data_IF_895634308542
#
_entry.id   IF_895634308542
#
_cell.length_a   1.000
_cell.length_b   1.000
_cell.length_c   1.000
_cell.angle_alpha   90.00
_cell.angle_beta   90.00
_cell.angle_gamma   90.00
#
_symmetry.space_group_name_H-M   'P 1'
#
loop_
_entity.id
_entity.type
_entity.pdbx_description
1 polymer ?
#
# COMPACT_ATOMS: atom_id res chain seq x y z
N UNK A 1 -27.85 18.36 1.68
CA UNK A 1 -27.02 19.10 1.81
C UNK A 1 -25.65 19.27 0.53
N UNK A 2 -25.97 19.63 -0.84
CA UNK A 2 -24.67 18.94 -1.45
C UNK A 2 -23.26 19.70 -1.33
N UNK A 3 -22.19 18.92 -0.75
CA UNK A 3 -21.35 19.03 -0.09
C UNK A 3 -20.51 18.96 -1.83
N UNK A 4 -20.38 20.28 -2.27
CA UNK A 4 -19.40 20.59 -3.29
C UNK A 4 -17.80 20.92 -2.69
N UNK A 5 -17.21 19.50 -2.99
CA UNK A 5 -15.61 18.80 -2.47
C UNK A 5 -15.02 20.81 -2.82
N UNK A 6 -14.33 20.79 -1.76
CA UNK A 6 -12.95 21.80 -2.26
C UNK A 6 -11.79 20.83 -2.48
N UNK A 7 -11.98 20.88 -3.85
CA UNK A 7 -10.97 19.61 -4.64
C UNK A 7 -9.01 20.22 -4.15
N UNK A 8 -9.06 21.56 -4.04
CA UNK A 8 -8.02 22.18 -3.49
C UNK A 8 -7.56 21.62 -2.57
N UNK A 9 -8.33 21.73 -1.36
CA UNK A 9 -8.31 21.42 -0.01
C UNK A 9 -8.21 19.71 0.25
N UNK A 10 -9.12 19.21 -1.13
CA UNK A 10 -9.25 17.67 -0.57
C UNK A 10 -7.11 17.25 -0.99
N UNK A 11 -6.65 17.56 -2.40
CA UNK A 11 -5.55 17.15 -2.85
C UNK A 11 -4.25 17.40 -1.57
N UNK A 12 -4.58 18.91 -1.44
CA UNK A 12 -3.36 18.89 -0.33
C UNK A 12 -3.58 18.13 1.39
N UNK A 13 -4.82 17.65 1.64
CA UNK A 13 -5.47 16.98 2.33
C UNK A 13 -4.36 15.57 2.08
N UNK A 14 -4.82 14.98 1.28
CA UNK A 14 -4.13 13.84 0.34
C UNK A 14 -2.79 13.76 0.49
N UNK A 15 -2.09 14.50 0.26
CA UNK A 15 -0.66 14.69 -0.12
C UNK A 15 0.02 14.76 1.04
N UNK A 16 -0.36 15.56 1.71
CA UNK A 16 0.06 15.59 3.74
C UNK A 16 -0.19 14.56 4.44
N UNK A 17 -1.50 13.27 4.48
CA UNK A 17 -1.74 12.35 4.89
C UNK A 17 -0.66 11.61 4.52
N UNK A 18 -0.65 11.22 2.67
CA UNK A 18 0.34 10.58 1.94
C UNK A 18 1.53 10.46 2.67
N UNK A 19 1.80 11.28 2.30
CA UNK A 19 3.53 11.71 2.98
C UNK A 19 3.30 11.40 4.24
N UNK A 20 2.82 11.93 5.63
CA UNK A 20 2.86 11.26 6.89
C UNK A 20 2.70 9.95 7.13
N UNK A 21 1.81 9.11 6.44
CA UNK A 21 2.34 7.69 6.35
C UNK A 21 3.62 6.65 5.57
N UNK A 22 4.23 7.91 4.72
CA UNK A 22 5.09 7.37 4.49
C UNK A 22 6.73 7.24 5.39
N UNK A 23 6.32 8.43 6.17
CA UNK A 23 7.62 9.19 7.14
C UNK A 23 7.29 8.02 8.25
N UNK A 24 6.59 7.85 8.68
CA UNK A 24 5.87 7.18 10.06
C UNK A 24 6.72 5.48 10.22
N UNK A 25 5.89 5.54 8.38
CA UNK A 25 6.58 3.77 8.12
C UNK A 25 8.04 3.76 7.69
N UNK A 26 8.59 4.82 7.29
CA UNK A 26 9.70 5.43 6.93
C UNK A 26 11.11 4.02 7.32
N UNK A 27 10.83 3.94 8.79
CA UNK A 27 11.80 3.12 9.36
C UNK A 27 11.61 1.88 9.22
N UNK A 28 10.84 1.27 9.47
CA UNK A 28 9.77 0.02 9.22
C UNK A 28 10.25 -0.50 7.70
N UNK A 29 10.05 0.32 6.76
CA UNK A 29 10.31 -0.41 5.33
C UNK A 29 12.08 -0.24 4.75
N UNK A 30 12.76 1.03 5.39
CA UNK A 30 14.16 0.27 5.10
C UNK A 30 14.65 -0.62 5.86
N UNK A 31 14.02 -1.04 6.90
CA UNK A 31 15.22 -2.69 7.63
C UNK A 31 14.14 -3.43 6.94
N UNK A 32 13.02 -3.28 6.47
CA UNK A 32 12.22 -4.09 5.63
C UNK A 32 13.40 -4.92 4.72
N UNK A 33 13.51 -3.95 3.55
CA UNK A 33 14.38 -3.72 2.22
C UNK A 33 15.70 -4.27 2.72
N UNK A 34 16.11 -3.75 3.79
CA UNK A 34 17.87 -3.90 4.19
C UNK A 34 17.69 -5.30 4.28
N UNK A 35 16.75 -6.03 4.70
CA UNK A 35 16.74 -7.97 5.01
C UNK A 35 17.42 -8.29 3.67
N UNK A 36 18.77 -9.35 3.81
CA UNK A 36 19.24 -10.22 2.92
C UNK A 36 18.04 -10.65 2.06
N UNK A 37 17.11 -11.41 2.86
CA UNK A 37 16.14 -12.08 2.07
C UNK A 37 14.66 -11.43 0.78
N UNK A 38 14.87 -10.00 0.61
CA UNK A 38 14.26 -9.22 0.13
C UNK A 38 14.86 -9.07 -0.97
N UNK A 39 16.62 -8.62 -0.37
CA UNK A 39 17.30 -8.43 -2.11
C UNK A 39 17.34 -8.88 -2.79
N UNK A 40 17.62 -10.32 -2.58
CA UNK A 40 17.53 -11.64 -3.50
C UNK A 40 16.38 -11.50 -4.79
N UNK A 41 15.24 -11.08 -4.13
CA UNK A 41 13.79 -11.13 -4.66
C UNK A 41 13.92 -10.07 -6.28
N UNK A 42 14.69 -8.72 -5.45
CA UNK A 42 15.10 -7.81 -6.41
C UNK A 42 16.09 -7.51 -7.17
N UNK A 43 16.68 -9.05 -6.97
CA UNK A 43 18.16 -9.04 -7.81
C UNK A 43 17.95 -10.42 -9.34
N UNK A 44 17.09 -11.46 -8.30
CA UNK A 44 17.06 -12.80 -8.72
C UNK A 44 15.74 -13.41 -9.31
N UNK A 45 15.02 -12.42 -9.04
CA UNK A 45 13.47 -12.46 -8.87
C UNK A 45 12.81 -13.77 -7.93
N UNK A 46 11.43 -13.59 -7.54
CA UNK A 46 11.26 -14.29 -6.61
C UNK A 46 10.90 -15.87 -7.46
N UNK A 47 11.78 -17.10 -6.96
CA UNK A 47 11.16 -18.52 -7.78
C UNK A 47 9.67 -18.67 -6.72
N UNK A 48 9.09 -19.36 -7.84
CA UNK A 48 7.61 -20.30 -7.80
C UNK A 48 7.73 -21.59 -6.16
N UNK A 49 9.45 -21.99 -6.24
CA UNK A 49 9.67 -22.91 -5.05
C UNK A 49 9.60 -22.21 -4.22
N UNK A 50 10.02 -20.44 -3.79
CA UNK A 50 10.11 -20.07 -2.55
C UNK A 50 9.12 -20.07 -1.89
N UNK A 51 7.62 -19.94 -2.75
CA UNK A 51 5.99 -20.29 -1.93
C UNK A 51 6.07 -21.62 -1.57
N UNK A 52 6.61 -22.64 -2.35
CA UNK A 52 6.03 -23.82 -1.50
C UNK A 52 6.79 -24.56 -0.60
N UNK A 53 8.19 -24.01 -0.30
CA UNK A 53 8.74 -24.13 1.14
C UNK A 53 8.46 -23.39 2.24
N UNK A 54 8.16 -22.42 1.89
CA UNK A 54 7.40 -21.48 3.44
C UNK A 54 5.77 -21.65 3.51
N UNK A 55 5.04 -22.55 2.26
CA UNK A 55 3.60 -23.16 2.76
C UNK A 55 2.82 -21.92 2.09
N UNK A 56 3.30 -21.20 1.51
CA UNK A 56 2.68 -19.82 0.89
C UNK A 56 2.83 -19.68 -0.80
N UNK A 57 2.05 -21.05 -1.62
CA UNK A 57 2.36 -21.60 -3.12
C UNK A 57 1.61 -19.81 -3.93
N UNK A 58 0.68 -19.26 -3.19
CA UNK A 58 0.29 -19.03 -3.81
C UNK A 58 0.54 -17.30 -3.93
N UNK A 59 1.59 -17.40 -3.03
CA UNK A 59 1.96 -15.83 -2.69
C UNK A 59 2.37 -14.68 -3.96
N UNK A 60 3.41 -15.52 -4.64
CA UNK A 60 4.33 -14.88 -5.74
C UNK A 60 4.02 -15.20 -7.17
N UNK A 61 2.75 -15.88 -7.28
CA UNK A 61 2.66 -16.86 -8.52
C UNK A 61 2.43 -15.38 -9.45
N UNK A 62 1.52 -14.81 -8.99
CA UNK A 62 1.20 -13.36 -10.00
C UNK A 62 1.87 -12.49 -10.37
N UNK A 63 3.21 -12.25 -8.97
CA UNK A 63 4.26 -11.35 -9.42
C UNK A 63 5.00 -12.10 -10.39
N UNK A 64 4.98 -13.24 -10.32
CA UNK A 64 5.73 -14.11 -11.55
C UNK A 64 5.16 -13.72 -12.71
N UNK A 65 4.36 -14.52 -13.37
CA UNK A 65 3.09 -13.92 -14.32
C UNK A 65 3.36 -12.59 -14.53
N UNK A 66 3.22 -11.38 -14.00
CA UNK A 66 3.21 -10.11 -14.56
C UNK A 66 4.32 -8.96 -14.46
N UNK A 67 4.95 -9.30 -13.30
CA UNK A 67 6.55 -8.77 -13.53
C UNK A 67 7.98 -9.73 -13.46
N UNK A 68 7.80 -11.16 -13.89
CA UNK A 68 8.89 -12.13 -13.96
C UNK A 68 9.81 -12.37 -12.76
N UNK A 69 8.68 -12.55 -11.52
CA UNK A 69 9.21 -12.31 -10.19
C UNK A 69 9.98 -11.27 -9.96
N UNK A 70 10.25 -10.07 -10.47
CA UNK A 70 10.47 -9.21 -9.91
C UNK A 70 9.58 -8.06 -9.37
N UNK A 71 10.26 -7.69 -7.54
CA UNK A 71 9.32 -6.41 -7.67
C UNK A 71 9.96 -5.48 -7.00
N UNK A 72 9.07 -4.52 -7.21
CA UNK A 72 10.07 -2.82 -6.98
C UNK A 72 8.88 -2.29 -5.41
N UNK A 73 9.97 -2.90 -4.58
CA UNK A 73 9.04 -2.49 -3.24
C UNK A 73 9.26 -1.47 -2.63
N UNK A 74 9.61 -0.44 -3.02
CA UNK A 74 9.30 1.11 -2.43
C UNK A 74 8.68 1.43 -3.42
N UNK A 75 8.39 1.40 -4.99
CA UNK A 75 6.91 1.93 -5.69
C UNK A 75 6.19 1.25 -5.35
N UNK A 76 5.64 0.00 -5.16
CA UNK A 76 4.80 -0.64 -4.64
C UNK A 76 4.31 -0.06 -3.28
N UNK A 77 5.28 0.35 -2.59
CA UNK A 77 4.88 1.01 -0.87
C UNK A 77 4.14 1.92 -0.94
N UNK A 78 4.62 3.22 -1.78
CA UNK A 78 4.18 4.42 -2.15
C UNK A 78 2.96 4.35 -2.88
N UNK A 79 2.75 2.86 -3.88
CA UNK A 79 1.41 3.33 -4.19
C UNK A 79 0.07 2.84 -3.41
N UNK A 80 1.02 1.90 -2.85
CA UNK A 80 -0.27 0.89 -1.61
C UNK A 80 -0.82 2.31 -0.82
N UNK A 81 0.18 3.16 -0.04
CA UNK A 81 -0.60 4.27 0.59
C UNK A 81 -1.10 4.77 0.02
N UNK A 82 -0.43 5.73 -1.34
CA UNK A 82 -1.68 6.64 -2.04
C UNK A 82 -3.09 5.61 -2.13
N UNK A 83 -3.28 4.60 -2.65
CA UNK A 83 -4.58 3.81 -2.67
C UNK A 83 -5.46 3.81 -1.33
N UNK A 84 -4.79 3.95 -0.01
CA UNK A 84 -4.83 3.54 0.96
C UNK A 84 -5.84 4.27 1.88
N UNK A 85 -4.92 6.24 1.52
CA UNK A 85 -5.69 7.69 1.47
C UNK A 85 -7.31 7.72 0.82
N UNK A 86 -6.88 7.07 -0.62
CA UNK A 86 -7.80 7.32 -1.71
C UNK A 86 -9.07 6.43 -1.31
N UNK A 87 -8.86 5.41 -0.51
CA UNK A 87 -10.08 4.48 0.20
C UNK A 87 -10.46 5.37 1.08
N UNK A 88 -10.15 5.83 2.08
CA UNK A 88 -10.42 6.49 2.99
C UNK A 88 -11.34 7.46 2.78
N UNK A 89 -11.19 8.52 1.64
CA UNK A 89 -11.85 9.28 1.00
C UNK A 89 -13.23 9.39 0.19
N UNK A 90 -12.88 7.97 -0.46
CA UNK A 90 -14.13 7.19 -1.08
C UNK A 90 -15.18 7.18 -0.19
N UNK A 91 -14.40 6.21 0.94
CA UNK A 91 -15.55 5.99 2.26
C UNK A 91 -15.89 7.06 3.10
N UNK A 92 -15.06 8.12 3.11
CA UNK A 92 -15.57 9.17 3.72
C UNK A 92 -16.63 10.02 2.84
N UNK A 93 -16.47 9.94 1.56
CA UNK A 93 -17.36 10.71 0.35
C UNK A 93 -19.21 9.57 0.91
N UNK A 94 -18.56 7.91 0.50
CA UNK A 94 -20.16 7.22 0.63
C UNK A 94 -20.63 6.92 1.85
N UNK A 95 -20.18 7.29 3.02
CA UNK A 95 -20.59 7.50 4.47
C UNK A 95 -21.13 8.94 4.54
N UNK A 96 -21.25 9.79 3.61
CA UNK A 96 -20.77 10.81 4.38
C UNK A 96 -20.86 11.79 5.30
N UNK A 97 -19.26 11.45 5.52
CA UNK A 97 -18.20 11.94 6.94
C UNK A 97 -17.84 13.26 6.69
N UNK A 98 -17.95 14.37 7.28
CA UNK A 98 -17.65 15.64 6.69
C UNK A 98 -16.28 15.69 6.48
N UNK A 99 -16.27 16.45 5.59
CA UNK A 99 -14.64 16.27 4.51
C UNK A 99 -13.31 16.92 6.10
N UNK A 100 -13.57 17.54 6.71
CA UNK A 100 -12.60 18.13 7.81
C UNK A 100 -12.23 16.91 8.69
N UNK A 101 -13.32 15.63 8.64
CA UNK A 101 -12.76 14.30 9.31
C UNK A 101 -11.75 13.09 8.23
N UNK A 102 -11.80 13.63 7.17
CA UNK A 102 -11.56 12.62 6.25
C UNK A 102 -10.00 12.30 6.05
N UNK A 103 -8.99 13.07 6.41
CA UNK A 103 -7.78 13.07 6.79
C UNK A 103 -7.55 12.33 7.95
N UNK A 104 -8.62 12.52 9.21
CA UNK A 104 -8.34 11.63 10.33
C UNK A 104 -8.80 10.06 9.95
N UNK A 105 -9.65 10.10 9.24
CA UNK A 105 -10.30 8.94 8.93
C UNK A 105 -9.07 7.95 8.08
N UNK A 106 -8.23 8.64 7.08
CA UNK A 106 -7.23 8.25 6.37
C UNK A 106 -6.15 7.82 7.42
N UNK A 107 -5.83 8.37 8.09
CA UNK A 107 -4.64 8.26 9.04
C UNK A 107 -5.57 7.13 10.47
N UNK A 108 -6.32 7.46 10.62
CA UNK A 108 -7.05 5.87 11.81
C UNK A 108 -6.91 4.73 10.73
N UNK A 109 -6.91 4.56 9.69
CA UNK A 109 -7.12 3.47 8.65
C UNK A 109 -5.47 3.17 9.01
N UNK A 110 -4.81 4.08 8.28
CA UNK A 110 -3.55 4.04 7.62
C UNK A 110 -2.14 3.77 9.10
N UNK A 111 -2.72 4.31 10.29
CA UNK A 111 -1.73 3.87 11.53
C UNK A 111 -2.35 2.83 12.30
N UNK A 112 -3.22 1.88 11.57
CA UNK A 112 -3.78 0.73 12.33
C UNK A 112 -3.10 -0.52 12.29
N UNK A 113 -2.16 -1.18 13.22
CA UNK A 113 -1.49 -2.14 13.27
C UNK A 113 -1.56 -3.26 12.39
N UNK A 114 -3.04 -3.34 12.27
CA UNK A 114 -3.11 -4.16 11.19
C UNK A 114 -2.90 -4.09 9.33
N UNK A 115 -3.07 -2.66 9.44
CA UNK A 115 -2.54 -2.21 7.88
C UNK A 115 -1.30 -2.31 7.68
N UNK A 116 0.08 -2.79 8.81
CA UNK A 116 1.14 -3.10 8.60
C UNK A 116 1.24 -4.29 7.93
N UNK A 117 0.41 -5.39 8.49
CA UNK A 117 0.46 -6.83 8.47
C UNK A 117 -0.46 -6.65 6.97
N UNK A 118 -1.44 -6.18 6.78
CA UNK A 118 -1.76 -5.82 5.15
C UNK A 118 -0.50 -5.32 4.30
N UNK A 119 0.19 -4.64 4.59
CA UNK A 119 1.31 -4.16 3.56
C UNK A 119 2.21 -5.29 3.85
N UNK A 120 2.63 -5.76 4.68
CA UNK A 120 3.58 -7.25 4.20
C UNK A 120 2.50 -8.00 3.50
N UNK A 121 1.90 -8.41 3.42
CA UNK A 121 0.35 -9.14 2.38
C UNK A 121 0.40 -8.53 0.73
N UNK A 122 -0.04 -7.01 0.93
CA UNK A 122 -0.13 -6.22 -0.32
C UNK A 122 1.23 -5.92 -1.15
N UNK A 123 2.22 -5.76 -0.78
CA UNK A 123 3.42 -6.23 -1.49
C UNK A 123 3.35 -7.35 -2.32
N UNK A 124 2.66 -8.13 -2.09
CA UNK A 124 2.08 -9.08 -2.72
C UNK A 124 0.82 -9.28 -3.60
N UNK A 125 -0.41 -7.97 -3.25
CA UNK A 125 -1.59 -8.05 -3.91
C UNK A 125 -1.62 -6.92 -4.47
N UNK A 126 -0.91 -5.51 -4.52
CA UNK A 126 -1.35 -4.49 -5.58
C UNK A 126 -1.21 -4.90 -6.95
N UNK A 127 -0.38 -5.69 -7.43
CA UNK A 127 -0.65 -6.20 -8.85
C UNK A 127 -1.57 -6.37 -9.44
N UNK A 128 -2.80 -7.03 -8.22
CA UNK A 128 -3.76 -7.34 -8.95
C UNK A 128 -4.92 -6.61 -8.65
N UNK A 129 -4.95 -5.22 -8.27
CA UNK A 129 -5.85 -4.29 -8.42
C UNK A 129 -6.05 -3.38 -9.21
N UNK A 130 -4.33 -3.30 -10.04
CA UNK A 130 -4.35 -1.91 -10.88
C UNK A 130 -4.65 -2.77 -12.37
N UNK A 131 -5.24 -3.91 -12.04
CA UNK A 131 -5.95 -4.43 -13.91
C UNK A 131 -7.14 -4.86 -13.88
N UNK A 132 -8.06 -3.67 -14.56
CA UNK A 132 -9.34 -3.88 -15.06
C UNK A 132 -8.72 -2.87 -16.61
#
# INVERSE_FOLDING_TARGET
MTYKDDEKGLLRTFFKVWGSLNIVYAYMVFNFFWGNHDWDFLKDGVKLSSGFFEGRFSQHIFSYFLFDGYILPVVTYFLSFAALVGLAFVIGRYLEIPQKMWGWLALFIGLNPHTFVLFYYFYLLLPFICWA
#
